data_IF_100413571085
#
_entry.id   IF_100413571085
#
_cell.length_a   1.000
_cell.length_b   1.000
_cell.length_c   1.000
_cell.angle_alpha   90.00
_cell.angle_beta   90.00
_cell.angle_gamma   90.00
#
_symmetry.space_group_name_H-M   'P 1'
#
loop_
_entity.id
_entity.type
_entity.pdbx_description
1 polymer ?
#
# COMPACT_ATOMS: atom_id res chain seq x y z
N UNK A 1 -1.76 -14.20 12.65
CA UNK A 1 -1.02 -14.42 11.40
C UNK A 1 -0.99 -12.50 11.21
N UNK A 2 0.37 -11.87 10.86
CA UNK A 2 0.59 -10.79 10.47
C UNK A 2 -0.86 -10.61 9.36
N UNK A 3 -1.16 -9.11 9.20
CA UNK A 3 -2.17 -8.80 7.84
C UNK A 3 -1.45 -7.52 7.32
N UNK A 4 -1.25 -8.00 6.10
CA UNK A 4 -0.46 -6.75 5.15
C UNK A 4 -1.27 -6.12 4.63
N UNK A 5 -1.27 -4.56 4.19
CA UNK A 5 -2.43 -3.96 3.11
C UNK A 5 -1.56 -3.21 2.35
N UNK A 6 -2.08 -3.16 1.64
CA UNK A 6 -1.40 -2.23 0.69
C UNK A 6 -2.33 -1.12 -0.42
N UNK A 7 -1.76 0.08 -0.08
CA UNK A 7 -3.22 0.97 -0.71
C UNK A 7 -2.17 1.89 -1.82
N UNK A 8 -3.02 2.05 -2.69
CA UNK A 8 -2.61 2.65 -3.77
C UNK A 8 -3.37 4.03 -4.14
N UNK A 9 -2.86 5.10 -4.74
CA UNK A 9 -3.03 6.43 -4.93
C UNK A 9 -2.97 7.01 -6.39
N UNK A 10 -4.29 7.46 -7.19
CA UNK A 10 -3.75 8.67 -8.54
C UNK A 10 -3.78 9.94 -8.36
N UNK A 11 -3.40 10.07 -6.92
CA UNK A 11 -2.92 11.97 -6.29
C UNK A 11 -1.59 11.55 -6.26
N UNK A 12 -0.79 12.76 -7.51
CA UNK A 12 0.46 13.38 -6.51
C UNK A 12 1.07 13.77 -5.50
N UNK A 13 -0.01 14.45 -4.93
CA UNK A 13 0.11 14.86 -3.47
C UNK A 13 -1.25 14.01 -2.41
N UNK A 14 -1.52 13.34 -1.88
CA UNK A 14 -2.10 12.32 -1.90
C UNK A 14 -2.49 12.67 0.26
N UNK A 15 -3.85 12.99 0.32
CA UNK A 15 -4.12 12.79 1.70
C UNK A 15 -5.06 11.92 2.22
N UNK A 16 -4.72 11.47 3.31
CA UNK A 16 -5.18 10.26 3.84
C UNK A 16 -6.34 9.54 3.38
N UNK A 17 -7.37 10.67 3.17
CA UNK A 17 -8.47 9.90 2.36
C UNK A 17 -8.19 9.54 0.83
N UNK A 18 -7.06 9.96 0.33
CA UNK A 18 -6.99 9.56 -1.12
C UNK A 18 -6.17 8.76 -1.20
N UNK A 19 -6.34 7.46 -0.03
CA UNK A 19 -5.80 5.87 -0.35
C UNK A 19 -6.81 5.27 -0.50
N UNK A 20 -6.67 4.65 -1.40
CA UNK A 20 -7.36 3.26 -1.47
C UNK A 20 -6.65 2.03 -1.56
N UNK A 21 -7.50 1.29 -0.90
CA UNK A 21 -7.13 -0.37 -0.44
C UNK A 21 -7.08 -1.24 -2.06
N UNK A 22 -5.61 -1.81 -2.24
CA UNK A 22 -5.75 -2.47 -3.70
C UNK A 22 -5.80 -3.60 -3.14
N UNK A 23 -5.23 -4.16 -2.27
CA UNK A 23 -4.65 -5.41 -1.57
C UNK A 23 -4.48 -5.78 -0.04
N UNK A 24 -4.93 -7.09 0.26
CA UNK A 24 -4.48 -7.37 1.55
C UNK A 24 -4.52 -8.74 1.27
N UNK A 25 -3.21 -9.04 2.10
CA UNK A 25 -2.61 -10.60 2.14
C UNK A 25 -1.56 -10.94 3.04
N UNK A 26 -1.76 -11.95 3.86
CA UNK A 26 -0.91 -12.79 4.80
C UNK A 26 0.41 -12.93 5.05
N UNK A 27 0.68 -12.52 3.58
CA UNK A 27 2.39 -12.68 2.92
C UNK A 27 2.91 -11.47 2.67
N UNK A 28 4.00 -11.28 3.23
CA UNK A 28 4.61 -10.26 3.39
C UNK A 28 5.30 -9.61 1.98
N UNK A 29 5.96 -11.32 1.51
CA UNK A 29 6.54 -11.42 0.12
C UNK A 29 5.49 -10.32 -0.63
N UNK A 30 4.43 -11.14 -1.28
CA UNK A 30 3.40 -10.87 -2.22
C UNK A 30 3.36 -9.47 -1.51
N UNK A 31 2.76 -8.75 -0.48
CA UNK A 31 2.28 -7.45 -0.19
C UNK A 31 4.06 -6.34 -0.88
N UNK A 32 4.85 -6.47 -0.37
CA UNK A 32 6.23 -5.66 -0.71
C UNK A 32 6.33 -6.02 -2.12
N UNK A 33 5.98 -6.65 -3.16
CA UNK A 33 6.23 -6.62 -3.99
C UNK A 33 4.86 -5.93 -4.62
N UNK A 34 3.83 -5.90 -4.45
CA UNK A 34 2.69 -5.06 -4.20
C UNK A 34 2.95 -3.58 -4.64
N UNK A 35 3.42 -3.39 -2.87
CA UNK A 35 3.94 -1.92 -2.95
C UNK A 35 4.91 -1.28 -3.88
N UNK A 36 5.54 -2.19 -4.45
CA UNK A 36 6.37 -1.33 -5.67
C UNK A 36 6.26 -1.43 -6.93
N UNK A 37 5.12 -2.07 -7.49
CA UNK A 37 4.22 -1.87 -8.83
C UNK A 37 3.59 -0.13 -8.72
N UNK A 38 3.82 0.20 -9.64
CA UNK A 38 3.16 1.39 -10.20
C UNK A 38 2.37 1.41 -10.96
N UNK A 39 1.55 1.11 -11.77
CA UNK A 39 0.91 0.40 -12.56
C UNK A 39 -0.55 1.48 -12.02
N UNK A 40 -1.14 2.49 -12.98
CA UNK A 40 -2.64 2.68 -12.66
C UNK A 40 -2.36 3.81 -10.66
N UNK A 41 -0.94 3.83 -10.39
CA UNK A 41 -1.30 4.80 -9.29
C UNK A 41 0.03 5.36 -9.21
N UNK A 42 0.21 6.76 -8.37
CA UNK A 42 1.08 7.63 -8.51
C UNK A 42 2.18 7.48 -7.24
N UNK A 43 1.56 6.74 -6.21
CA UNK A 43 2.08 6.20 -5.05
C UNK A 43 1.51 4.97 -4.41
N UNK A 44 2.38 3.88 -4.17
CA UNK A 44 1.52 2.88 -2.92
C UNK A 44 1.82 3.36 -1.33
N UNK A 45 1.53 2.75 -0.59
CA UNK A 45 2.06 2.96 0.77
C UNK A 45 1.21 1.10 1.47
N UNK A 46 2.30 0.37 2.41
CA UNK A 46 2.06 -0.83 2.51
C UNK A 46 1.90 -0.69 4.38
N UNK A 47 1.10 -1.18 4.67
CA UNK A 47 0.75 -1.61 6.31
C UNK A 47 0.88 -2.68 6.59
N UNK A 48 1.12 -2.97 7.99
CA UNK A 48 1.34 -4.48 8.50
C UNK A 48 0.32 -4.10 10.34
N UNK A 49 -0.62 -5.17 9.84
CA UNK A 49 -1.65 -5.05 11.32
C UNK A 49 -2.33 -3.66 11.61
N UNK A 50 -2.37 -2.46 10.38
CA UNK A 50 -2.76 -1.22 10.33
C UNK A 50 -1.24 -0.20 11.02
N UNK A 51 -0.17 -0.86 11.35
CA UNK A 51 1.11 0.02 11.19
C UNK A 51 1.53 0.41 9.93
N UNK A 52 1.84 1.59 9.72
CA UNK A 52 2.68 2.35 9.02
C UNK A 52 4.22 1.36 8.60
N UNK A 53 4.15 0.44 7.57
CA UNK A 53 5.54 -0.30 7.25
C UNK A 53 6.03 0.43 6.20
N UNK A 54 6.02 1.18 4.76
CA UNK A 54 6.29 1.78 3.88
C UNK A 54 4.87 2.51 3.73
N UNK A 55 5.27 4.01 4.13
CA UNK A 55 4.46 5.28 4.09
C UNK A 55 4.44 5.67 2.16
N UNK A 56 5.41 5.66 1.60
CA UNK A 56 5.13 6.07 -0.05
C UNK A 56 6.69 5.47 -0.63
N UNK A 57 5.75 4.57 -1.81
CA UNK A 57 6.85 4.24 -2.84
C UNK A 57 6.05 4.66 -4.43
#
# INVERSE_FOLDING_TARGET
MATYRVYGTAKASPVDADWELLAETPDAVVATQLAHQSEGTFWRRLTEDGHMVLDRV
#
